data_IF_521382009082
#
_entry.id   IF_521382009082
#
_cell.length_a   1.000
_cell.length_b   1.000
_cell.length_c   1.000
_cell.angle_alpha   90.00
_cell.angle_beta   90.00
_cell.angle_gamma   90.00
#
_symmetry.space_group_name_H-M   'P 1'
#
loop_
_entity.id
_entity.type
_entity.pdbx_description
1 polymer ?
#
# COMPACT_ATOMS: atom_id res chain seq x y z
N UNK A 1 8.11 -15.13 -12.60
CA UNK A 1 8.55 -16.35 -12.51
C UNK A 1 8.69 -17.20 -11.55
N UNK A 2 9.55 -16.79 -10.63
CA UNK A 2 9.71 -16.92 -8.94
C UNK A 2 8.63 -17.43 -8.37
N UNK A 3 7.41 -17.00 -8.10
CA UNK A 3 6.19 -17.01 -7.38
C UNK A 3 5.21 -18.45 -7.84
N UNK A 4 5.38 -18.27 -9.53
CA UNK A 4 4.96 -19.82 -10.33
C UNK A 4 5.69 -20.61 -10.26
N UNK A 5 7.14 -20.73 -9.54
CA UNK A 5 7.78 -21.99 -9.30
C UNK A 5 7.50 -22.70 -8.41
N UNK A 6 7.68 -21.25 -7.19
CA UNK A 6 7.29 -21.64 -5.96
C UNK A 6 5.75 -22.70 -5.92
N UNK A 7 4.85 -22.13 -6.21
CA UNK A 7 3.43 -22.26 -6.25
C UNK A 7 3.47 -23.80 -6.65
N UNK A 8 4.64 -24.15 -7.92
CA UNK A 8 4.45 -25.84 -8.50
C UNK A 8 5.14 -26.71 -7.50
N UNK A 9 5.94 -25.90 -6.68
CA UNK A 9 6.56 -27.17 -5.73
C UNK A 9 5.60 -27.28 -4.72
N UNK A 10 5.17 -26.23 -3.99
CA UNK A 10 4.19 -26.26 -3.11
C UNK A 10 3.41 -27.34 -3.24
N UNK A 11 2.24 -27.51 -4.55
CA UNK A 11 2.00 -28.35 -5.50
C UNK A 11 1.95 -29.80 -5.33
N UNK A 12 3.28 -29.80 -5.45
CA UNK A 12 3.96 -30.97 -5.71
C UNK A 12 4.04 -31.72 -3.98
N UNK A 13 4.17 -31.00 -3.03
CA UNK A 13 4.18 -31.38 -1.66
C UNK A 13 3.15 -31.53 -1.01
N UNK A 14 2.04 -31.11 -1.83
CA UNK A 14 0.45 -30.93 -1.20
C UNK A 14 0.54 -30.23 -0.05
N UNK A 15 1.34 -28.78 0.16
CA UNK A 15 1.13 -28.31 1.37
C UNK A 15 0.91 -26.55 0.69
N UNK A 16 0.14 -25.36 1.64
CA UNK A 16 0.23 -24.08 1.11
C UNK A 16 1.99 -23.84 1.24
N UNK A 17 1.96 -22.63 0.62
CA UNK A 17 3.25 -21.73 0.93
C UNK A 17 3.85 -21.09 1.64
N UNK A 18 2.66 -21.27 2.39
CA UNK A 18 4.00 -20.79 3.95
C UNK A 18 4.81 -21.82 4.33
N UNK A 19 4.00 -23.07 4.06
CA UNK A 19 5.23 -24.41 4.66
C UNK A 19 6.30 -24.03 4.01
N UNK A 20 6.68 -24.24 2.74
CA UNK A 20 7.65 -23.80 1.96
C UNK A 20 8.74 -22.59 2.54
N UNK A 21 8.49 -21.69 3.71
CA UNK A 21 8.54 -20.43 4.14
C UNK A 21 9.19 -20.87 5.50
N UNK A 22 8.86 -22.06 6.25
CA UNK A 22 8.93 -22.46 7.51
C UNK A 22 7.86 -22.69 8.20
N UNK A 23 6.78 -22.40 7.97
CA UNK A 23 5.36 -22.22 8.38
C UNK A 23 4.71 -21.36 8.91
N UNK A 24 3.59 -21.03 9.19
CA UNK A 24 2.56 -19.78 9.47
C UNK A 24 3.06 -19.30 11.16
N UNK A 25 3.39 -18.41 11.41
CA UNK A 25 3.35 -17.65 12.82
C UNK A 25 2.52 -17.11 13.62
N UNK A 26 1.37 -17.15 12.60
CA UNK A 26 0.36 -16.16 12.74
C UNK A 26 -1.03 -16.89 12.14
N UNK A 27 -2.47 -16.90 12.56
CA UNK A 27 -4.01 -17.18 11.90
C UNK A 27 -4.52 -16.21 11.13
N UNK A 28 -4.06 -15.11 11.56
CA UNK A 28 -4.76 -13.80 10.80
C UNK A 28 -3.66 -12.63 10.48
N UNK A 29 -3.91 -11.63 9.90
CA UNK A 29 -3.41 -10.53 8.96
C UNK A 29 -4.07 -9.40 9.40
N UNK A 30 -3.54 -8.22 10.49
CA UNK A 30 -4.36 -7.08 10.64
C UNK A 30 -4.18 -6.63 8.97
N UNK A 31 -5.42 -5.58 8.73
CA UNK A 31 -5.17 -4.94 7.08
C UNK A 31 -5.68 -3.21 6.98
N UNK A 32 -4.84 -2.63 6.57
CA UNK A 32 -5.18 -1.23 6.36
C UNK A 32 -5.95 -1.54 5.12
N UNK A 33 -7.04 -0.24 4.84
CA UNK A 33 -7.68 0.11 3.64
C UNK A 33 -6.89 0.88 3.13
N UNK A 34 -6.51 0.56 2.05
CA UNK A 34 -5.65 0.91 1.27
C UNK A 34 -6.02 2.07 0.39
N UNK A 35 -5.43 3.11 -0.44
CA UNK A 35 -5.54 3.99 -1.01
C UNK A 35 -7.57 4.46 -0.73
N UNK A 36 -7.87 4.88 0.65
CA UNK A 36 -8.59 5.37 1.22
C UNK A 36 -9.46 6.68 0.67
N UNK A 37 -10.28 6.38 -0.37
CA UNK A 37 -10.91 7.91 -0.91
C UNK A 37 -10.42 8.05 -2.37
N UNK A 38 -8.97 7.58 -2.48
CA UNK A 38 -8.23 7.61 -3.67
C UNK A 38 -9.26 7.30 -5.23
N UNK A 39 -10.08 6.17 -4.83
CA UNK A 39 -10.77 5.80 -6.35
C UNK A 39 -12.19 6.15 -5.75
N UNK A 40 -12.48 6.72 -4.71
CA UNK A 40 -13.78 7.30 -4.36
C UNK A 40 -13.81 9.06 -5.25
N UNK A 41 -12.71 9.61 -6.05
CA UNK A 41 -13.02 10.74 -6.67
C UNK A 41 -13.95 10.59 -8.01
N UNK A 42 -14.37 11.74 -8.16
CA UNK A 42 -15.57 11.60 -9.05
C UNK A 42 -15.18 11.02 -10.15
N UNK A 43 -14.41 11.03 -10.80
CA UNK A 43 -14.15 9.99 -12.38
C UNK A 43 -13.92 8.77 -11.89
N UNK A 44 -12.87 8.21 -10.85
CA UNK A 44 -12.73 7.01 -10.61
C UNK A 44 -13.74 5.95 -10.07
N UNK A 45 -14.72 6.43 -8.93
CA UNK A 45 -15.87 6.24 -8.35
C UNK A 45 -17.19 5.79 -9.27
N UNK A 46 -17.39 7.03 -10.14
CA UNK A 46 -17.99 6.40 -11.27
C UNK A 46 -17.73 5.34 -12.70
N UNK A 47 -16.58 4.45 -12.65
CA UNK A 47 -16.01 3.44 -13.43
C UNK A 47 -16.04 2.15 -12.22
N UNK A 48 -16.26 2.55 -11.20
CA UNK A 48 -16.00 1.42 -9.68
C UNK A 48 -17.14 1.27 -9.36
N UNK A 49 -18.67 2.20 -9.73
CA UNK A 49 -19.98 1.99 -9.17
C UNK A 49 -19.98 2.23 -7.95
N UNK A 50 -18.88 3.52 -7.20
CA UNK A 50 -18.82 3.46 -5.50
C UNK A 50 -19.28 5.02 -5.21
N UNK A 51 -19.59 5.32 -4.57
CA UNK A 51 -20.42 6.73 -3.91
C UNK A 51 -19.23 7.71 -4.29
N UNK A 52 -19.08 8.37 -4.87
CA UNK A 52 -18.16 9.37 -5.01
C UNK A 52 -17.77 10.55 -3.68
N UNK A 53 -16.74 10.96 -3.80
CA UNK A 53 -16.32 12.08 -2.30
C UNK A 53 -15.74 13.35 -3.03
N UNK A 54 -16.71 14.35 -3.18
CA UNK A 54 -16.79 15.19 -3.42
C UNK A 54 -16.61 16.72 -2.39
N UNK A 55 -16.35 16.43 -0.79
CA UNK A 55 -16.04 17.24 -0.24
C UNK A 55 -15.59 16.71 1.06
N UNK A 56 -14.79 17.20 2.44
CA UNK A 56 -14.80 16.98 3.46
C UNK A 56 -15.99 15.74 4.33
N UNK A 57 -16.55 16.63 4.37
CA UNK A 57 -18.43 15.63 5.00
C UNK A 57 -18.51 14.38 4.23
N UNK A 58 -18.07 13.66 3.30
CA UNK A 58 -17.88 12.55 2.41
C UNK A 58 -16.40 12.24 2.91
N UNK A 59 -15.52 12.17 3.05
CA UNK A 59 -14.03 11.97 4.07
C UNK A 59 -14.40 11.45 5.58
N UNK A 60 -15.29 12.04 6.35
CA UNK A 60 -15.74 11.80 7.51
C UNK A 60 -16.76 10.77 7.63
N UNK A 61 -17.30 10.84 6.03
CA UNK A 61 -18.83 9.17 6.29
C UNK A 61 -17.39 7.96 5.88
N UNK A 62 -16.92 8.26 4.76
CA UNK A 62 -15.79 7.34 4.49
C UNK A 62 -14.81 6.71 5.71
N UNK A 63 -14.45 7.67 6.49
CA UNK A 63 -13.92 7.31 7.62
C UNK A 63 -14.97 6.48 8.62
N UNK A 64 -16.19 6.46 8.83
CA UNK A 64 -17.18 5.74 9.23
C UNK A 64 -16.71 4.16 8.86
N UNK A 65 -17.04 4.67 7.81
CA UNK A 65 -17.50 2.98 6.97
C UNK A 65 -15.76 2.25 6.85
N UNK A 66 -14.61 3.01 7.21
CA UNK A 66 -13.65 2.39 7.67
C UNK A 66 -13.37 1.42 8.82
N UNK A 67 -14.17 2.32 10.11
CA UNK A 67 -14.45 1.57 11.23
C UNK A 67 -15.28 1.03 11.18
N UNK A 68 -16.75 0.55 10.90
CA UNK A 68 -17.32 0.30 10.69
C UNK A 68 -17.16 -1.15 9.76
N UNK A 69 -16.78 -1.36 9.13
CA UNK A 69 -15.96 -2.71 8.74
C UNK A 69 -14.83 -3.28 9.23
N UNK A 70 -14.24 -2.53 10.70
CA UNK A 70 -13.66 -3.15 11.77
C UNK A 70 -12.13 -2.83 11.21
N UNK A 71 -11.50 -2.59 10.25
CA UNK A 71 -9.89 -1.68 10.45
C UNK A 71 -9.65 -1.41 11.28
N UNK A 72 -8.66 -1.60 11.54
CA UNK A 72 -7.75 -0.82 12.41
C UNK A 72 -7.08 0.60 12.06
N UNK A 73 -6.49 0.14 10.58
CA UNK A 73 -5.99 1.53 9.95
C UNK A 73 -6.23 1.77 8.38
N UNK A 74 -6.49 3.10 8.06
CA UNK A 74 -6.31 3.05 6.52
C UNK A 74 -5.41 4.11 6.67
N UNK A 75 -4.67 4.13 4.53
CA UNK A 75 -3.89 4.99 4.27
C UNK A 75 -4.70 6.07 3.08
N UNK A 76 -4.38 6.93 3.03
CA UNK A 76 -4.87 8.00 2.32
C UNK A 76 -3.52 8.95 1.52
N UNK A 77 -3.95 9.16 0.21
CA UNK A 77 -3.14 10.23 -0.55
C UNK A 77 -4.00 11.85 -0.41
N UNK A 78 -3.17 12.62 -0.93
CA UNK A 78 -3.06 13.90 -1.28
C UNK A 78 -4.66 14.54 -1.83
N UNK A 79 -5.49 14.49 -1.47
CA UNK A 79 -6.70 15.53 -1.94
C UNK A 79 -6.91 16.80 -2.37
N UNK A 80 -7.04 17.40 -3.05
CA UNK A 80 -7.54 18.97 -3.50
C UNK A 80 -9.01 18.89 -3.51
N UNK A 81 -9.96 19.71 -2.62
CA UNK A 81 -11.62 19.91 -2.92
C UNK A 81 -11.65 21.23 -3.93
N UNK A 82 -11.05 21.22 -4.64
CA UNK A 82 -11.18 22.29 -5.76
C UNK A 82 -12.78 22.58 -6.52
N UNK A 83 -12.75 22.89 -7.41
CA UNK A 83 -14.15 22.97 -8.38
C UNK A 83 -14.51 21.14 -8.93
N UNK A 84 -13.35 20.93 -9.20
CA UNK A 84 -13.18 19.16 -9.29
C UNK A 84 -11.93 18.63 -8.55
N UNK A 85 -12.93 17.47 -7.18
CA UNK A 85 -11.92 17.18 -6.67
C UNK A 85 -11.13 15.99 -7.31
N UNK A 86 -9.80 16.53 -7.21
CA UNK A 86 -8.89 15.35 -7.81
C UNK A 86 -7.71 14.78 -6.46
N UNK A 87 -6.87 14.61 -7.15
CA UNK A 87 -5.56 13.50 -6.24
C UNK A 87 -4.80 14.62 -6.87
N UNK A 88 -3.75 15.41 -5.47
CA UNK A 88 -2.53 16.04 -5.68
C UNK A 88 -1.28 14.98 -6.18
N UNK A 89 -0.93 14.56 -7.56
CA UNK A 89 0.39 13.61 -7.16
C UNK A 89 1.60 14.21 -8.15
N UNK A 90 1.92 15.36 -8.04
CA UNK A 90 3.32 15.87 -9.04
C UNK A 90 4.40 15.00 -9.02
N UNK A 91 4.56 14.04 -8.13
CA UNK A 91 5.73 13.15 -8.49
C UNK A 91 5.45 11.95 -9.79
N UNK A 92 4.18 12.01 -10.12
CA UNK A 92 3.79 11.36 -11.51
C UNK A 92 3.67 11.97 -12.64
N UNK A 93 3.91 13.41 -12.65
CA UNK A 93 3.56 14.38 -14.01
C UNK A 93 5.01 14.55 -14.45
N UNK A 94 4.86 14.66 -15.91
CA UNK A 94 6.09 14.75 -15.71
C UNK A 94 6.09 16.06 -16.31
N UNK A 95 4.91 17.03 -15.97
CA UNK A 95 4.74 18.49 -16.47
C UNK A 95 5.73 19.50 -15.44
N UNK A 96 5.56 21.09 -15.65
CA UNK A 96 6.16 21.81 -14.35
C UNK A 96 6.07 21.58 -13.27
N UNK A 97 6.83 21.56 -12.31
CA UNK A 97 6.64 20.96 -11.12
C UNK A 97 6.87 19.58 -10.43
N UNK A 98 7.65 18.71 -11.51
CA UNK A 98 7.92 17.63 -11.17
C UNK A 98 9.30 17.17 -11.08
N UNK A 99 9.60 16.56 -10.01
CA UNK A 99 8.60 16.56 -8.85
C UNK A 99 8.81 18.01 -7.88
N UNK A 100 7.85 18.37 -7.35
CA UNK A 100 7.88 19.74 -6.26
C UNK A 100 8.65 19.70 -5.49
N UNK A 101 9.77 20.68 -5.29
CA UNK A 101 10.42 20.73 -4.22
C UNK A 101 10.10 21.45 -2.74
N UNK A 102 8.94 22.75 -3.47
CA UNK A 102 8.87 23.23 -2.35
C UNK A 102 6.91 23.33 -2.43
N UNK A 103 6.50 22.17 -1.48
CA UNK A 103 4.88 22.36 -1.28
C UNK A 103 4.27 23.35 -1.46
N UNK A 104 3.37 24.22 -1.74
CA UNK A 104 2.90 25.09 -1.57
C UNK A 104 1.66 24.86 -0.13
N UNK A 105 1.82 26.21 0.48
CA UNK A 105 1.27 26.03 1.75
C UNK A 105 -0.52 25.63 1.83
N UNK A 106 -1.20 25.98 0.40
CA UNK A 106 -2.73 25.36 0.39
C UNK A 106 -2.71 23.75 0.16
N UNK A 107 -1.58 22.90 -0.17
CA UNK A 107 -1.18 21.73 0.16
C UNK A 107 -1.73 21.38 0.77
N UNK A 108 -0.69 21.98 2.08
CA UNK A 108 -0.45 21.40 3.70
C UNK A 108 -1.60 21.95 4.81
N UNK A 109 -2.48 22.88 3.98
CA UNK A 109 -3.54 23.53 4.75
C UNK A 109 -4.79 22.24 4.49
N UNK A 110 -4.61 22.01 3.15
CA UNK A 110 -5.80 21.16 2.59
C UNK A 110 -5.33 19.41 3.40
N UNK A 111 -4.39 19.14 3.30
CA UNK A 111 -3.92 17.87 4.16
C UNK A 111 -4.46 17.96 5.56
N UNK A 112 -4.39 19.29 6.23
CA UNK A 112 -4.66 19.40 7.49
C UNK A 112 -6.19 19.52 7.82
N UNK A 113 -7.04 19.86 6.88
CA UNK A 113 -8.61 19.68 6.72
C UNK A 113 -9.07 18.29 6.66
N UNK A 114 -8.45 17.62 5.20
CA UNK A 114 -8.68 16.12 4.73
C UNK A 114 -8.29 15.02 6.24
N UNK A 115 -7.03 15.40 6.55
CA UNK A 115 -6.74 14.00 7.89
C UNK A 115 -7.85 14.85 9.05
N UNK A 116 -8.06 15.90 9.44
CA UNK A 116 -8.66 16.09 10.59
C UNK A 116 -10.46 15.46 10.32
N UNK A 117 -10.77 15.59 9.16
CA UNK A 117 -12.24 14.95 8.27
C UNK A 117 -12.10 13.51 8.47
N UNK A 118 -11.05 12.97 8.17
CA UNK A 118 -11.04 11.47 8.34
C UNK A 118 -10.78 11.02 10.02
N UNK A 119 -10.15 11.80 10.98
CA UNK A 119 -10.22 11.88 12.29
C UNK A 119 -11.75 11.61 13.12
N UNK A 120 -11.98 12.63 12.22
CA UNK A 120 -13.69 12.45 12.97
C UNK A 120 -14.40 11.43 12.79
N UNK A 121 -14.14 11.38 11.42
CA UNK A 121 -15.18 9.99 10.93
C UNK A 121 -14.68 8.06 11.47
N UNK A 122 -13.07 8.46 11.63
CA UNK A 122 -12.52 7.05 12.26
C UNK A 122 -12.76 7.27 13.90
N UNK A 123 -12.64 8.22 14.28
CA UNK A 123 -12.52 8.46 15.98
C UNK A 123 -10.88 8.11 16.19
N UNK A 124 -10.30 8.30 17.45
CA UNK A 124 -9.50 8.46 17.94
C UNK A 124 -8.47 7.12 17.66
N UNK A 125 -8.85 6.34 17.77
CA UNK A 125 -8.22 4.80 17.88
C UNK A 125 -7.41 4.12 16.81
N UNK A 126 -8.16 4.80 15.79
CA UNK A 126 -7.81 4.02 14.26
C UNK A 126 -6.59 4.55 13.88
N UNK A 127 -5.88 3.91 13.10
CA UNK A 127 -4.64 4.23 12.98
C UNK A 127 -4.75 5.10 10.94
N UNK A 128 -4.27 6.56 11.12
CA UNK A 128 -4.26 7.15 9.73
C UNK A 128 -2.76 6.91 9.20
N UNK A 129 -2.63 6.45 8.01
CA UNK A 129 -1.54 6.34 7.15
C UNK A 129 -1.35 7.24 6.16
N UNK A 130 -0.25 7.70 5.73
CA UNK A 130 -0.27 9.09 4.71
C UNK A 130 1.01 8.69 3.67
N UNK A 131 0.55 8.70 2.60
CA UNK A 131 1.32 7.82 1.30
C UNK A 131 1.18 9.79 0.45
N UNK A 132 2.48 9.94 0.82
CA UNK A 132 3.27 10.79 0.02
C UNK A 132 3.63 10.59 -1.22
N UNK A 133 3.62 9.13 -1.89
CA UNK A 133 4.59 8.87 -3.00
C UNK A 133 5.62 9.28 -3.03
N UNK A 134 6.10 9.35 -4.85
CA UNK A 134 7.17 10.41 -5.39
C UNK A 134 6.72 12.33 -5.11
N UNK A 135 6.13 12.54 -4.85
CA UNK A 135 5.33 13.78 -4.90
C UNK A 135 6.31 14.74 -4.67
N UNK A 136 7.57 15.20 -3.90
CA UNK A 136 8.29 15.64 -3.38
C UNK A 136 9.74 15.39 -3.70
N UNK A 137 10.82 16.39 -3.53
CA UNK A 137 11.82 15.88 -2.76
C UNK A 137 12.54 15.65 -1.64
N UNK A 138 13.53 15.63 -0.62
CA UNK A 138 13.79 16.03 0.86
C UNK A 138 13.36 16.99 1.39
N UNK A 139 13.51 18.50 0.82
CA UNK A 139 13.25 19.89 1.22
C UNK A 139 11.56 19.54 0.93
N UNK A 140 10.58 18.77 0.22
CA UNK A 140 9.78 19.06 0.59
C UNK A 140 8.95 18.42 1.30
N UNK A 141 9.21 16.83 1.67
CA UNK A 141 8.73 15.98 1.92
C UNK A 141 8.98 16.35 3.75
N UNK A 142 10.19 17.18 4.30
CA UNK A 142 10.53 17.37 5.10
C UNK A 142 9.23 18.84 5.74
N UNK A 143 9.03 19.42 4.49
CA UNK A 143 8.33 20.55 4.91
C UNK A 143 6.48 20.18 5.18
N UNK A 144 6.19 19.69 4.61
CA UNK A 144 5.01 18.31 4.66
C UNK A 144 4.74 17.83 5.70
N UNK A 145 5.68 16.88 6.27
CA UNK A 145 5.73 16.02 7.41
C UNK A 145 5.80 16.58 8.51
N UNK A 146 7.01 17.58 8.65
CA UNK A 146 6.93 18.11 9.93
C UNK A 146 5.47 19.41 10.33
N UNK A 147 5.07 19.80 9.23
CA UNK A 147 3.85 20.69 9.16
C UNK A 147 2.18 19.39 9.95
N UNK A 148 2.42 18.37 9.79
CA UNK A 148 1.89 17.30 9.87
C UNK A 148 2.35 16.38 11.42
N UNK A 149 3.38 16.49 11.28
CA UNK A 149 3.92 15.77 12.60
C UNK A 149 3.31 15.43 14.12
N UNK A 150 2.45 16.51 14.79
CA UNK A 150 1.72 16.74 15.70
C UNK A 150 -0.21 16.25 15.45
N UNK A 151 -0.25 15.26 14.26
CA UNK A 151 -1.37 14.69 13.99
C UNK A 151 -2.21 13.67 14.27
N UNK A 152 -0.84 12.60 15.16
CA UNK A 152 -1.08 11.36 15.59
C UNK A 152 -1.24 10.48 14.30
N UNK A 153 -0.50 10.66 12.96
CA UNK A 153 -0.45 9.40 12.54
C UNK A 153 0.20 7.85 12.69
N UNK A 154 -0.29 7.25 12.11
CA UNK A 154 0.38 5.74 12.53
C UNK A 154 1.61 5.99 10.97
N UNK A 155 1.94 6.46 10.27
CA UNK A 155 3.10 6.61 9.39
C UNK A 155 2.95 7.78 8.49
N UNK A 156 4.40 8.48 7.97
CA UNK A 156 4.07 8.79 6.54
C UNK A 156 4.83 7.83 5.99
N UNK A 157 4.35 7.54 4.56
CA UNK A 157 4.92 6.78 3.70
C UNK A 157 5.41 7.71 2.08
N UNK A 158 6.25 7.44 1.92
CA UNK A 158 7.47 8.20 0.68
C UNK A 158 7.78 7.53 0.12
N UNK A 159 8.59 7.46 -0.98
CA UNK A 159 9.50 6.98 -1.95
C UNK A 159 10.94 7.92 -2.39
N UNK A 160 11.99 7.45 -1.54
CA UNK A 160 13.30 8.56 -2.36
C UNK A 160 14.42 7.12 -2.23
N UNK A 161 14.77 7.09 -3.21
CA UNK A 161 15.91 6.44 -4.08
C UNK A 161 17.58 6.96 -2.94
N UNK A 162 17.60 7.85 -2.12
CA UNK A 162 18.59 8.32 -1.25
C UNK A 162 18.48 7.92 0.02
N UNK A 163 19.12 7.16 0.81
CA UNK A 163 18.98 6.29 1.94
C UNK A 163 19.31 7.12 2.87
N UNK A 164 20.35 8.29 3.04
CA UNK A 164 20.84 9.55 3.42
C UNK A 164 19.84 10.16 3.54
N UNK A 165 19.04 10.74 2.20
CA UNK A 165 18.61 11.82 2.42
C UNK A 165 16.94 11.48 3.40
N UNK A 166 16.18 9.77 2.99
CA UNK A 166 15.18 9.33 3.73
C UNK A 166 15.70 9.22 5.33
N UNK A 167 16.84 8.99 5.34
CA UNK A 167 17.02 9.18 6.55
C UNK A 167 17.42 10.37 7.61
N UNK A 168 17.51 11.17 6.43
CA UNK A 168 17.50 12.45 7.42
C UNK A 168 16.02 12.92 7.78
N UNK A 169 15.12 12.53 6.79
CA UNK A 169 13.66 12.60 7.08
C UNK A 169 13.57 12.23 8.29
N UNK A 170 13.47 10.67 8.42
CA UNK A 170 13.21 10.30 9.45
C UNK A 170 13.47 10.83 11.09
N UNK A 171 14.62 11.33 11.10
CA UNK A 171 15.14 11.33 12.58
C UNK A 171 14.79 13.06 12.66
N UNK A 172 14.02 13.77 11.73
CA UNK A 172 13.65 15.18 12.04
C UNK A 172 12.00 14.76 11.69
N UNK A 173 11.42 13.61 12.42
CA UNK A 173 9.66 13.28 12.40
C UNK A 173 9.73 12.52 13.64
N UNK A 174 8.52 12.72 14.25
CA UNK A 174 8.35 12.04 15.80
C UNK A 174 7.13 10.90 14.90
N UNK A 175 6.71 11.65 13.87
CA UNK A 175 5.52 9.84 13.63
C UNK A 175 6.06 9.19 12.51
N UNK A 176 6.15 7.72 12.47
CA UNK A 176 7.12 6.98 11.81
C UNK A 176 6.85 6.97 10.16
N UNK A 177 8.35 6.99 9.86
CA UNK A 177 8.25 6.58 8.05
C UNK A 177 8.18 4.89 7.96
N UNK A 178 8.02 5.05 6.83
CA UNK A 178 7.60 4.16 6.15
C UNK A 178 7.95 3.76 4.35
N UNK A 179 8.72 3.33 3.88
CA UNK A 179 9.62 3.54 2.45
C UNK A 179 9.76 2.20 1.67
N UNK A 180 10.24 2.31 0.48
CA UNK A 180 10.97 0.84 -0.11
C UNK A 180 10.01 0.48 -1.14
N UNK A 181 9.09 0.80 -1.55
CA UNK A 181 7.92 -0.09 -1.94
C UNK A 181 8.73 -0.24 -3.60
N UNK A 182 9.36 0.68 -4.41
CA UNK A 182 9.91 0.66 -5.64
C UNK A 182 11.30 0.13 -5.99
N UNK A 183 11.71 -0.75 -4.64
CA UNK A 183 13.42 -1.20 -4.49
C UNK A 183 13.50 -2.49 -5.14
N UNK A 184 14.16 -3.38 -5.36
CA UNK A 184 14.07 -4.49 -5.99
C UNK A 184 15.27 -5.17 -5.06
N UNK A 185 15.08 -6.15 -4.28
CA UNK A 185 16.46 -7.22 -4.28
C UNK A 185 17.04 -6.98 -2.77
N UNK A 186 17.34 -7.85 -2.08
CA UNK A 186 18.37 -7.89 -1.02
C UNK A 186 19.72 -6.34 -1.20
N UNK A 187 20.22 -6.48 -2.42
CA UNK A 187 21.06 -5.19 -2.48
C UNK A 187 20.42 -3.92 -2.84
N UNK A 188 19.15 -3.60 -3.34
CA UNK A 188 18.28 -2.34 -3.28
C UNK A 188 18.18 -2.26 -1.72
N UNK A 189 17.63 -3.01 -0.53
CA UNK A 189 17.15 -2.35 0.45
C UNK A 189 17.91 -2.29 1.14
N UNK A 190 19.53 -3.24 0.81
CA UNK A 190 20.63 -3.15 2.29
C UNK A 190 21.16 -1.77 2.66
N UNK A 191 21.34 -0.95 1.68
CA UNK A 191 21.78 0.36 2.42
C UNK A 191 20.72 1.48 3.20
N UNK A 192 19.73 1.73 2.80
CA UNK A 192 18.21 1.96 3.50
C UNK A 192 18.13 1.53 5.37
N UNK A 193 18.37 -0.11 5.21
CA UNK A 193 18.55 -0.54 6.44
C UNK A 193 20.14 -0.02 7.12
N UNK A 194 21.12 -0.53 7.00
CA UNK A 194 22.50 0.63 7.15
C UNK A 194 22.48 1.87 7.35
N UNK A 195 21.76 2.44 6.94
CA UNK A 195 21.79 3.87 7.04
C UNK A 195 19.95 4.42 8.14
N UNK A 196 19.50 3.01 8.40
CA UNK A 196 18.08 3.42 9.06
C UNK A 196 17.20 4.35 8.97
N UNK A 197 17.10 4.38 7.41
CA UNK A 197 16.41 5.50 6.64
C UNK A 197 14.43 5.36 6.88
N UNK A 198 13.97 4.21 7.59
CA UNK A 198 12.86 3.88 7.83
C UNK A 198 12.82 3.65 8.91
N UNK A 199 11.54 3.15 9.61
CA UNK A 199 10.61 2.43 10.86
C UNK A 199 10.13 1.41 10.22
N UNK A 200 9.15 1.20 8.66
CA UNK A 200 8.35 0.33 8.46
C UNK A 200 9.23 0.18 6.60
N UNK A 201 9.38 -1.12 6.44
CA UNK A 201 9.74 -1.14 5.11
C UNK A 201 8.76 -1.36 4.46
N UNK A 202 8.32 -1.29 3.20
CA UNK A 202 7.47 -1.21 2.19
C UNK A 202 7.72 -2.49 1.17
N UNK A 203 7.47 -3.52 1.36
CA UNK A 203 7.88 -4.93 0.29
C UNK A 203 7.29 -5.15 -0.62
N UNK A 204 7.25 -4.88 -1.82
CA UNK A 204 6.34 -5.50 -2.83
C UNK A 204 6.52 -7.21 -3.03
N UNK A 205 6.00 -7.65 -2.86
CA UNK A 205 5.94 -9.44 -2.70
C UNK A 205 6.38 -10.15 -4.35
N UNK A 206 5.10 -9.68 -5.17
CA UNK A 206 5.15 -10.17 -6.34
C UNK A 206 6.37 -9.56 -7.25
N UNK A 207 6.65 -8.10 -7.10
CA UNK A 207 8.04 -7.73 -7.91
C UNK A 207 9.12 -8.61 -7.57
N UNK A 208 9.22 -8.22 -6.16
CA UNK A 208 11.08 -8.94 -5.61
C UNK A 208 10.66 -10.62 -5.96
N UNK A 209 9.50 -11.40 -5.73
CA UNK A 209 9.63 -12.67 -6.08
C UNK A 209 9.40 -12.90 -3.91
N UNK A 210 9.33 -14.34 -3.53
CA UNK A 210 8.68 -14.78 -2.18
C UNK A 210 10.00 -14.94 -1.48
N UNK A 211 11.09 -15.70 -2.53
CA UNK A 211 12.29 -16.09 -1.47
C UNK A 211 12.92 -14.43 -1.54
N UNK A 212 12.83 -13.42 -2.48
CA UNK A 212 13.74 -12.23 -1.84
C UNK A 212 13.01 -11.83 -1.14
N UNK A 213 11.24 -11.85 -1.27
CA UNK A 213 10.94 -11.05 -0.27
C UNK A 213 11.30 -11.74 1.76
N UNK A 214 11.53 -13.09 1.95
CA UNK A 214 12.14 -13.26 2.40
C UNK A 214 13.39 -13.12 3.13
N UNK A 215 14.09 -12.83 2.15
CA UNK A 215 15.83 -12.37 2.70
C UNK A 215 15.46 -10.92 3.25
N UNK A 216 14.92 -9.84 2.28
CA UNK A 216 14.48 -8.48 2.93
C UNK A 216 14.28 -8.51 4.35
N UNK A 217 12.66 -8.96 4.44
CA UNK A 217 12.36 -9.29 6.07
C UNK A 217 13.24 -9.85 6.94
N UNK A 218 13.95 -10.96 6.55
CA UNK A 218 14.88 -11.41 7.57
C UNK A 218 16.40 -10.48 8.09
N UNK A 219 16.74 -9.38 6.74
CA UNK A 219 17.71 -8.67 6.81
C UNK A 219 16.96 -7.71 7.32
N UNK A 220 15.55 -7.25 7.17
CA UNK A 220 14.74 -5.85 8.24
C UNK A 220 15.01 -6.16 9.83
N UNK A 221 14.40 -7.43 9.78
CA UNK A 221 14.53 -7.48 11.68
C UNK A 221 15.97 -8.15 11.85
N UNK A 222 17.04 -8.03 11.51
CA UNK A 222 18.36 -7.69 12.03
C UNK A 222 18.37 -6.23 12.30
N UNK A 223 17.62 -5.55 11.67
CA UNK A 223 17.44 -3.87 12.45
C UNK A 223 17.09 -3.55 12.92
N UNK A 224 15.92 -4.50 13.53
CA UNK A 224 14.79 -4.01 14.02
C UNK A 224 13.81 -3.34 13.48
N UNK A 225 13.70 -3.51 12.32
CA UNK A 225 12.55 -2.81 11.63
C UNK A 225 11.70 -3.71 10.71
N UNK A 226 10.39 -3.01 10.95
CA UNK A 226 8.95 -3.89 10.88
C UNK A 226 9.15 -4.24 9.36
N UNK A 227 7.67 -4.68 9.13
CA UNK A 227 7.51 -5.06 7.19
C UNK A 227 6.14 -5.17 6.87
N UNK A 228 5.70 -4.21 5.89
CA UNK A 228 4.69 -3.98 5.19
C UNK A 228 4.38 -3.97 3.84
N UNK A 229 3.96 -5.74 3.66
CA UNK A 229 3.84 -5.61 2.03
C UNK A 229 2.58 -4.05 1.32
N UNK A 230 3.34 -4.20 -0.21
CA UNK A 230 2.45 -3.58 -0.96
C UNK A 230 1.81 -3.91 -1.43
N UNK A 231 0.59 -4.01 -1.75
CA UNK A 231 -0.66 -4.48 -2.42
C UNK A 231 -1.91 -4.06 -2.38
N UNK A 232 -1.48 -3.35 -4.25
CA UNK A 232 -2.78 -2.46 -4.51
C UNK A 232 -3.46 -3.46 -5.62
N UNK A 233 -2.89 -5.00 -5.56
CA UNK A 233 -3.18 -5.49 -6.47
C UNK A 233 -4.59 -6.50 -6.59
N UNK A 234 -4.46 -7.25 -7.95
CA UNK A 234 -5.62 -8.43 -7.44
C UNK A 234 -5.44 -9.63 -6.63
N UNK A 235 -6.32 -10.01 -6.66
CA UNK A 235 -6.72 -11.55 -5.18
C UNK A 235 -5.44 -12.62 -4.95
N UNK A 236 -5.02 -12.68 -6.31
CA UNK A 236 -3.77 -13.75 -6.39
C UNK A 236 -2.41 -13.32 -5.99
N UNK A 237 -2.27 -11.77 -5.84
CA UNK A 237 -1.34 -11.04 -5.32
C UNK A 237 -1.38 -10.86 -3.71
N UNK A 238 -2.73 -10.64 -3.54
CA UNK A 238 -3.19 -10.41 -2.16
C UNK A 238 -2.57 -11.69 -1.50
N UNK A 239 -3.15 -12.93 -1.83
CA UNK A 239 -2.46 -14.19 -1.20
C UNK A 239 -1.09 -14.21 -1.30
N UNK A 240 -0.45 -14.03 -2.30
CA UNK A 240 1.14 -14.31 -2.16
C UNK A 240 1.37 -13.43 -1.09
N UNK A 241 1.03 -12.03 -0.76
CA UNK A 241 1.36 -11.39 0.28
C UNK A 241 1.08 -11.98 1.52
N UNK A 242 -0.26 -12.74 1.16
CA UNK A 242 -0.75 -13.08 2.92
C UNK A 242 0.42 -14.12 3.08
N UNK A 243 1.18 -15.40 2.56
CA UNK A 243 1.55 -15.99 2.51
C UNK A 243 2.71 -15.84 3.07
N UNK A 244 3.43 -14.78 2.45
CA UNK A 244 4.64 -13.83 3.09
C UNK A 244 4.12 -13.48 4.23
N UNK A 245 2.91 -12.74 4.94
CA UNK A 245 2.85 -11.95 6.21
C UNK A 245 3.22 -13.33 6.96
N UNK A 246 2.38 -14.62 6.84
CA UNK A 246 2.53 -15.23 7.57
C UNK A 246 3.39 -15.98 8.34
N UNK A 247 4.74 -15.81 7.51
CA UNK A 247 5.72 -16.48 7.55
C UNK A 247 6.92 -15.48 8.47
N UNK A 248 6.31 -14.59 7.89
CA UNK A 248 7.67 -13.49 8.85
C UNK A 248 7.27 -12.93 10.34
N UNK A 249 8.34 -13.15 11.06
CA UNK A 249 7.98 -12.95 12.35
C UNK A 249 7.84 -10.72 12.74
N UNK A 250 8.52 -10.52 11.69
CA UNK A 250 8.52 -8.51 12.05
C UNK A 250 7.39 -7.98 10.94
N UNK A 251 6.43 -8.60 10.78
CA UNK A 251 5.51 -7.99 10.09
C UNK A 251 4.50 -7.32 10.67
N UNK A 252 4.16 -6.17 10.57
CA UNK A 252 3.36 -5.01 10.86
C UNK A 252 2.11 -4.78 10.72
N UNK A 253 1.84 -5.05 9.27
CA UNK A 253 0.36 -4.79 8.77
C UNK A 253 0.24 -4.68 7.29
N UNK A 254 -1.16 -5.45 7.17
CA UNK A 254 -1.07 -5.36 5.02
C UNK A 254 -2.10 -4.70 4.91
N UNK A 255 -1.71 -4.42 3.30
CA UNK A 255 -2.00 -3.33 2.30
C UNK A 255 -3.18 -4.39 1.72
N UNK A 256 -4.20 -3.60 1.72
CA UNK A 256 -5.50 -4.17 0.88
C UNK A 256 -6.42 -2.79 0.24
N UNK A 257 -6.55 -3.25 -0.92
CA UNK A 257 -7.53 -1.90 -1.59
C UNK A 257 -8.69 -2.80 -1.83
N UNK A 258 -10.10 -1.97 -0.84
CA UNK A 258 -11.03 -2.15 -1.09
C UNK A 258 -12.04 -1.60 -2.11
N UNK A 259 -12.25 -0.61 -2.82
CA UNK A 259 -12.58 -0.05 -3.51
C UNK A 259 -11.94 -0.74 -4.73
N UNK A 260 -12.29 -1.75 -5.25
CA UNK A 260 -12.54 -2.00 -6.67
C UNK A 260 -13.63 -2.48 -8.05
N UNK A 261 -12.65 -3.18 -8.91
CA UNK A 261 -14.12 -3.74 -9.61
C UNK A 261 -14.96 -4.87 -9.11
N UNK A 262 -16.23 -4.47 -9.48
CA UNK A 262 -17.10 -5.42 -8.98
C UNK A 262 -16.81 -6.82 -9.32
N UNK A 263 -16.22 -7.45 -9.91
CA UNK A 263 -15.69 -8.87 -10.79
C UNK A 263 -14.10 -9.46 -10.21
N UNK A 264 -13.81 -8.48 -8.97
CA UNK A 264 -12.56 -8.74 -8.62
C UNK A 264 -12.50 -9.99 -8.15
N UNK A 265 -13.55 -10.49 -7.54
CA UNK A 265 -13.75 -11.44 -6.66
C UNK A 265 -14.07 -13.16 -8.12
N UNK A 266 -14.64 -12.83 -8.90
CA UNK A 266 -14.63 -13.74 -9.91
C UNK A 266 -13.25 -14.02 -10.68
N UNK A 267 -12.14 -13.52 -10.25
CA UNK A 267 -11.09 -13.46 -10.86
C UNK A 267 -10.06 -14.64 -10.63
N UNK A 268 -10.44 -14.94 -9.39
CA UNK A 268 -10.18 -16.62 -8.26
C UNK A 268 -11.38 -17.39 -8.00
N UNK A 269 -10.84 -18.48 -7.84
CA UNK A 269 -11.93 -19.76 -7.52
C UNK A 269 -12.20 -19.76 -5.93
N UNK A 270 -10.85 -18.92 -5.16
CA UNK A 270 -11.58 -18.85 -3.81
C UNK A 270 -10.45 -17.25 -3.45
N UNK A 271 -11.45 -15.98 -3.06
CA UNK A 271 -11.34 -14.85 -3.05
C UNK A 271 -10.80 -14.95 -1.52
N UNK A 272 -9.56 -13.95 -0.90
CA UNK A 272 -9.26 -14.05 0.53
C UNK A 272 -10.82 -14.04 1.35
N UNK A 273 -10.30 -14.22 2.60
CA UNK A 273 -11.39 -14.09 3.17
C UNK A 273 -10.86 -13.29 4.36
N UNK A 274 -11.74 -11.91 3.95
CA UNK A 274 -11.60 -11.00 5.12
C UNK A 274 -13.01 -10.64 6.05
N UNK A 275 -12.60 -10.39 7.01
CA UNK A 275 -13.76 -10.16 8.16
C UNK A 275 -13.07 -9.26 9.23
N UNK A 276 -13.54 -8.63 9.64
CA UNK A 276 -13.37 -7.34 10.94
C UNK A 276 -11.99 -6.41 10.71
N UNK A 277 -11.96 -6.14 8.99
CA UNK A 277 -10.57 -5.87 8.94
C UNK A 277 -9.46 -6.81 9.28
N UNK A 278 -9.49 -7.68 8.85
CA UNK A 278 -8.46 -9.24 9.08
C UNK A 278 -8.39 -9.90 8.43
N UNK A 279 -7.81 -10.75 7.49
CA UNK A 279 -7.16 -11.48 6.58
C UNK A 279 -7.08 -12.90 6.87
N UNK A 280 -7.85 -13.95 6.95
CA UNK A 280 -7.39 -14.99 7.18
C UNK A 280 -6.25 -15.52 6.39
N UNK A 281 -5.34 -16.61 7.34
CA UNK A 281 -4.26 -16.96 5.65
C UNK A 281 -5.08 -18.02 4.95
N UNK A 282 -4.42 -17.77 4.20
CA UNK A 282 -4.72 -18.79 2.88
C UNK A 282 -4.99 -20.20 2.96
N UNK A 283 -5.89 -20.85 2.95
CA UNK A 283 -6.12 -22.55 3.53
C UNK A 283 -5.73 -23.13 1.94
N UNK A 284 -5.18 -24.31 1.87
CA UNK A 284 -4.91 -25.21 0.30
C UNK A 284 -4.05 -24.79 0.17
N UNK A 285 -3.90 -25.53 -0.94
CA UNK A 285 -2.30 -26.10 -1.64
C UNK A 285 -2.05 -24.89 -2.52
N UNK A 286 -0.73 -24.51 -2.48
CA UNK A 286 -0.03 -23.68 -3.18
C UNK A 286 -0.58 -22.21 -2.72
N UNK A 287 -0.92 -21.52 -3.31
CA UNK A 287 -1.17 -20.28 -2.78
C UNK A 287 -2.69 -20.21 -2.25
N UNK A 288 -3.34 -21.04 -2.66
CA UNK A 288 -4.74 -21.60 -2.13
C UNK A 288 -6.34 -21.57 -2.75
N UNK A 289 -5.47 -20.96 -3.75
CA UNK A 289 -6.65 -20.80 -5.07
C UNK A 289 -6.22 -20.75 -6.50
N UNK A 290 -7.10 -20.59 -7.35
CA UNK A 290 -7.00 -21.09 -8.78
C UNK A 290 -7.45 -19.52 -9.85
N UNK A 291 -6.96 -19.67 -10.73
CA UNK A 291 -7.16 -18.31 -11.67
C UNK A 291 -8.49 -18.88 -12.19
N UNK A 292 -9.20 -18.23 -12.76
CA UNK A 292 -10.80 -18.68 -13.44
C UNK A 292 -10.49 -17.82 -14.92
N UNK A 293 -9.81 -18.61 -15.96
CA UNK A 293 -9.72 -18.39 -17.17
C UNK A 293 -10.82 -17.91 -17.55
N UNK A 294 -12.02 -18.38 -17.30
CA UNK A 294 -13.42 -17.74 -17.83
C UNK A 294 -13.43 -16.15 -17.66
N UNK A 295 -13.56 -16.01 -16.16
CA UNK A 295 -13.94 -14.44 -15.87
C UNK A 295 -12.51 -13.33 -16.50
N UNK A 296 -11.21 -13.76 -16.78
CA UNK A 296 -10.01 -13.36 -17.33
C UNK A 296 -10.53 -12.90 -18.61
N UNK A 297 -11.06 -14.25 -19.06
CA UNK A 297 -11.37 -13.86 -20.50
C UNK A 297 -12.57 -12.29 -20.83
N UNK A 298 -13.65 -13.06 -19.85
CA UNK A 298 -14.73 -12.08 -20.26
C UNK A 298 -14.10 -10.84 -19.66
N UNK A 299 -12.76 -10.35 -18.88
CA UNK A 299 -12.52 -9.19 -18.59
C UNK A 299 -11.10 -9.04 -19.46
N UNK A 300 -11.11 -8.48 -20.65
CA UNK A 300 -9.81 -8.07 -21.25
C UNK A 300 -9.15 -6.69 -20.98
N UNK A 301 -8.20 -7.00 -20.64
CA UNK A 301 -7.37 -5.25 -20.68
C UNK A 301 -8.03 -4.58 -21.85
N UNK A 302 -8.57 -3.47 -21.45
CA UNK A 302 -8.77 -2.44 -22.10
C UNK A 302 -7.49 -1.74 -22.53
N UNK A 303 -7.18 -1.64 -23.99
CA UNK A 303 -6.35 -1.16 -24.29
C UNK A 303 -6.62 0.58 -25.03
N UNK A 304 -6.66 1.32 -23.69
CA UNK A 304 -7.08 2.91 -23.64
C UNK A 304 -6.34 3.77 -24.41
N UNK A 305 -5.20 2.79 -25.28
CA UNK A 305 -4.59 4.02 -26.18
C UNK A 305 -3.89 5.41 -24.95
N UNK A 306 -3.50 4.58 -24.10
CA UNK A 306 -2.88 5.13 -22.82
C UNK A 306 -1.69 4.49 -22.16
N UNK A 307 -0.82 4.05 -23.51
CA UNK A 307 0.08 2.96 -23.13
C UNK A 307 1.71 3.84 -22.69
N UNK A 308 1.21 4.91 -23.37
CA UNK A 308 2.16 5.91 -23.34
C UNK A 308 2.73 6.46 -21.81
N UNK A 309 1.65 6.18 -21.03
CA UNK A 309 1.73 6.75 -19.62
C UNK A 309 2.34 5.95 -18.60
N UNK A 310 2.41 4.78 -18.92
CA UNK A 310 3.31 4.09 -18.14
C UNK A 310 4.19 3.09 -18.58
N UNK A 311 4.82 3.02 -19.67
CA UNK A 311 5.96 2.35 -20.77
C UNK A 311 6.81 3.60 -20.16
N UNK A 312 6.81 4.75 -19.71
CA UNK A 312 7.73 5.78 -19.44
C UNK A 312 8.80 5.93 -18.22
N UNK A 313 8.24 5.21 -17.17
CA UNK A 313 8.34 5.39 -15.87
C UNK A 313 9.92 4.21 -15.41
N UNK A 314 10.07 3.16 -16.03
CA UNK A 314 11.06 2.55 -15.65
C UNK A 314 12.21 2.39 -16.11
N UNK A 315 12.74 3.69 -16.91
CA UNK A 315 14.30 3.42 -17.43
C UNK A 315 15.10 4.52 -16.51
#
# INVERSE_FOLDING_TARGET
MENALVDLKARSLGVPVYELLGGAVREELPLYWSHCGSYRLPRTAEMLGVPPITSLDDLVSLGKEVREKGFSALKTNIFLFEEQPHMHQPGFARSEGWPALNPERRIINSLKEQLAAFREGVGPELEILLDLNFNYRTEGFLTVCRALDDLGLGWFEMDLYDPAALARIRHALKTPVASCESLFGLRGFRPFFESQSMDVAIVDVPWNGIWQAMKIAGLAESFEVNVAPHNFYGHLSTLMSAHFCAAIPNFRIMEIDIDDVPWKDDLVTKPPLIQDGMLKIPEGIGWGTELNEEAIAAHPVKNTGDERKYDRGMG
#
